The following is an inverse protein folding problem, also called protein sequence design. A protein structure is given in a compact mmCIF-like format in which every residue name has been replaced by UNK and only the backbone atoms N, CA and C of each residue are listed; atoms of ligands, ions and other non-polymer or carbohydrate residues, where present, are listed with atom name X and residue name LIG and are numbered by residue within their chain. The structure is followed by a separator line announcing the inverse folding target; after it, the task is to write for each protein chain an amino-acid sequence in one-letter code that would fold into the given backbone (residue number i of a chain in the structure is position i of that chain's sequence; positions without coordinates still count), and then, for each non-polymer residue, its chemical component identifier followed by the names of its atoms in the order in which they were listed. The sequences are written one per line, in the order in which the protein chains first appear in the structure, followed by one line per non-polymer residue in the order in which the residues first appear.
data_IF_779829866740
#
_entry.id   IF_779829866740
#
_cell.length_a   1.000
_cell.length_b   1.000
_cell.length_c   1.000
_cell.angle_alpha   90.00
_cell.angle_beta   90.00
_cell.angle_gamma   90.00
#
_symmetry.space_group_name_H-M   'P 1'
#
loop_
_entity.id
_entity.type
_entity.pdbx_description
1 polymer ?
#
# COMPACT_ATOMS: atom_id res chain seq x y z
N UNK A 1 -16.78 3.77 7.16
CA UNK A 1 -16.59 2.08 6.08
C UNK A 1 -15.51 2.62 5.54
N UNK A 2 -14.23 1.86 6.32
CA UNK A 2 -13.03 2.04 5.54
C UNK A 2 -13.09 1.19 4.58
N UNK A 3 -11.59 1.46 3.39
CA UNK A 3 -11.29 1.10 2.68
C UNK A 3 -9.76 0.62 2.62
N UNK A 4 -9.42 -0.43 2.17
CA UNK A 4 -7.83 -0.91 2.06
C UNK A 4 -6.86 0.27 0.57
N UNK A 5 -5.96 0.40 1.03
CA UNK A 5 -4.78 1.41 0.29
C UNK A 5 -5.14 0.80 -1.07
N UNK A 6 -5.29 -0.32 -1.73
CA UNK A 6 -5.31 -0.52 -3.23
C UNK A 6 -6.33 0.01 -3.56
N UNK A 7 -7.82 0.12 -2.67
CA UNK A 7 -8.85 0.52 -3.26
C UNK A 7 -8.78 1.71 -3.37
N UNK A 8 -8.27 2.53 -2.27
CA UNK A 8 -8.67 4.04 -2.36
C UNK A 8 -7.76 4.53 -3.48
N UNK A 9 -6.70 3.88 -4.08
CA UNK A 9 -5.61 3.87 -4.99
C UNK A 9 -5.96 3.76 -6.24
N UNK A 10 -6.96 2.76 -6.24
CA UNK A 10 -7.72 2.42 -7.70
C UNK A 10 -8.69 3.51 -8.01
N UNK A 11 -9.39 3.88 -6.83
CA UNK A 11 -10.99 5.31 -6.80
C UNK A 11 -10.08 6.70 -7.27
N UNK A 12 -8.62 6.59 -6.97
CA UNK A 12 -7.83 7.46 -7.05
C UNK A 12 -7.62 7.71 -8.73
N UNK A 13 -6.80 6.38 -9.36
CA UNK A 13 -6.60 6.20 -10.84
C UNK A 13 -7.95 6.73 -11.40
N UNK A 14 -8.79 5.99 -11.56
CA UNK A 14 -10.26 6.10 -11.86
C UNK A 14 -10.73 7.49 -12.21
N UNK A 15 -10.35 8.73 -10.67
CA UNK A 15 -10.36 9.74 -11.38
C UNK A 15 -9.22 11.18 -11.38
N UNK A 16 -8.17 10.09 -12.29
CA UNK A 16 -7.00 10.77 -12.48
C UNK A 16 -5.84 11.50 -11.86
N UNK A 17 -6.21 10.90 -10.69
CA UNK A 17 -5.03 11.06 -9.55
C UNK A 17 -3.48 10.27 -9.94
N UNK A 18 -2.62 10.54 -10.44
CA UNK A 18 -1.67 10.30 -10.45
C UNK A 18 -1.48 8.70 -9.33
N UNK A 19 -1.16 7.85 -9.66
CA UNK A 19 -0.64 7.06 -8.99
C UNK A 19 0.24 5.63 -9.38
N UNK A 20 1.15 5.49 -7.96
CA UNK A 20 1.83 4.16 -8.83
C UNK A 20 1.02 2.70 -9.16
N UNK A 21 1.98 1.91 -9.72
CA UNK A 21 1.49 0.99 -10.29
C UNK A 21 1.47 0.03 -9.32
N UNK A 22 0.61 -1.13 -8.98
CA UNK A 22 0.41 -1.88 -7.93
C UNK A 22 -0.57 -2.75 -7.91
N UNK A 23 -0.26 -4.02 -7.51
CA UNK A 23 -0.86 -5.25 -7.62
C UNK A 23 -1.00 -6.16 -6.36
N UNK A 24 -2.72 -6.73 -5.99
CA UNK A 24 -2.73 -7.40 -4.78
C UNK A 24 -2.85 -8.81 -5.20
N UNK A 25 -1.80 -9.31 -3.92
CA UNK A 25 -2.07 -10.75 -3.60
C UNK A 25 -2.60 -11.51 -2.87
N UNK A 26 -2.24 -12.62 -2.48
CA UNK A 26 -2.76 -13.38 -1.27
C UNK A 26 -1.64 -14.76 -0.98
N UNK A 27 -1.19 -15.19 -2.22
CA UNK A 27 0.13 -15.98 -1.97
C UNK A 27 1.34 -15.55 -2.10
N UNK A 28 2.29 -15.77 -0.99
CA UNK A 28 3.60 -15.56 -1.42
C UNK A 28 4.61 -15.69 -2.57
N UNK A 29 4.21 -16.61 -3.48
CA UNK A 29 4.15 -16.97 -4.46
C UNK A 29 4.18 -16.45 -5.96
N UNK A 30 2.62 -15.42 -5.88
CA UNK A 30 2.04 -14.59 -6.75
C UNK A 30 3.21 -13.54 -7.05
N UNK A 31 3.85 -12.79 -5.66
CA UNK A 31 4.59 -12.10 -5.55
C UNK A 31 5.78 -11.70 -6.73
N UNK A 32 6.88 -13.16 -7.38
CA UNK A 32 7.77 -13.27 -8.26
C UNK A 32 7.16 -12.12 -9.63
N UNK A 33 5.78 -12.80 -9.79
CA UNK A 33 5.58 -12.46 -11.59
C UNK A 33 5.42 -11.13 -11.38
N UNK A 34 4.38 -10.62 -10.42
CA UNK A 34 4.29 -9.13 -10.00
C UNK A 34 5.29 -8.22 -10.12
N UNK A 35 6.26 -9.05 -9.35
CA UNK A 35 7.77 -7.67 -9.21
C UNK A 35 8.25 -7.70 -10.39
N UNK A 36 8.29 -9.11 -11.22
CA UNK A 36 8.90 -8.92 -12.84
C UNK A 36 8.17 -7.68 -13.11
N UNK A 37 6.88 -7.69 -13.63
CA UNK A 37 6.03 -7.01 -13.92
C UNK A 37 5.97 -5.61 -13.91
N UNK A 38 6.20 -5.44 -12.35
CA UNK A 38 7.02 -3.60 -12.05
C UNK A 38 8.36 -3.52 -12.47
N UNK A 39 9.03 -3.73 -12.84
CA UNK A 39 10.46 -3.31 -13.05
C UNK A 39 11.59 -4.03 -12.24
N UNK A 40 11.39 -5.36 -11.65
CA UNK A 40 12.67 -6.38 -10.95
C UNK A 40 12.02 -5.78 -9.46
N UNK A 41 11.71 -4.79 -8.65
CA UNK A 41 11.76 -4.10 -7.84
C UNK A 41 10.30 -3.61 -6.98
N UNK A 42 10.07 -4.11 -6.03
CA UNK A 42 8.71 -3.39 -5.57
C UNK A 42 8.65 -3.45 -4.07
N UNK A 43 7.89 -2.50 -3.44
CA UNK A 43 7.37 -2.77 -2.09
C UNK A 43 6.25 -3.13 -1.71
N UNK A 44 6.69 -4.20 -0.69
CA UNK A 44 5.66 -5.23 0.03
C UNK A 44 4.61 -3.98 0.91
N UNK A 45 3.31 -4.54 0.62
CA UNK A 45 2.47 -3.62 1.70
C UNK A 45 1.49 -4.61 2.05
N UNK A 46 1.35 -4.54 3.31
CA UNK A 46 -0.15 -5.09 4.37
C UNK A 46 -1.03 -4.62 3.87
N UNK A 47 -2.27 -5.08 3.69
CA UNK A 47 -3.67 -4.61 3.24
C UNK A 47 -4.55 -5.02 4.60
N UNK A 48 -4.65 -3.98 5.38
CA UNK A 48 -5.51 -3.93 6.81
C UNK A 48 -5.99 -2.22 6.82
N UNK A 49 -7.19 -2.05 7.64
CA UNK A 49 -7.98 -0.78 7.93
C UNK A 49 -7.04 0.23 9.19
N UNK A 50 -5.78 -0.12 9.45
CA UNK A 50 -5.19 0.49 9.99
C UNK A 50 -4.08 1.40 10.06
N UNK A 51 -3.36 1.94 10.53
CA UNK A 51 -1.99 3.14 10.49
C UNK A 51 -1.12 2.41 11.53
N UNK A 52 0.32 3.08 10.89
CA UNK A 52 1.26 2.26 11.26
C UNK A 52 1.94 1.12 10.83
N UNK A 53 1.28 0.69 9.31
CA UNK A 53 1.98 -0.65 9.08
C UNK A 53 3.74 -0.97 8.75
N UNK A 54 3.98 0.54 8.21
CA UNK A 54 5.45 0.22 8.44
C UNK A 54 6.33 0.16 10.20
N UNK A 55 6.11 0.97 10.91
CA UNK A 55 6.64 0.60 11.99
C UNK A 55 6.30 -0.82 12.67
N UNK A 56 4.91 -1.46 12.12
CA UNK A 56 4.67 -3.00 12.69
C UNK A 56 5.76 -3.71 11.79
N UNK A 57 6.30 -3.49 10.92
CA UNK A 57 6.91 -4.17 9.80
C UNK A 57 6.16 -4.67 8.48
N UNK A 58 4.87 -4.21 8.53
CA UNK A 58 3.94 -4.68 7.21
C UNK A 58 4.38 -3.62 5.78
N UNK A 59 5.77 -3.13 5.67
CA UNK A 59 5.94 -2.75 4.78
C UNK A 59 7.51 -2.81 4.59
N UNK A 60 7.88 -3.46 3.06
CA UNK A 60 9.36 -3.88 2.79
C UNK A 60 9.34 -3.21 1.63
N UNK A 61 10.80 -2.64 1.41
CA UNK A 61 11.25 -2.70 0.05
C UNK A 61 11.62 -4.14 -0.58
N UNK A 62 11.59 -4.63 -1.40
CA UNK A 62 12.12 -5.91 -2.07
C UNK A 62 12.41 -5.62 -3.16
N UNK A 63 13.90 -5.81 -3.27
CA UNK A 63 14.97 -5.75 -4.33
C UNK A 63 14.82 -6.74 -5.51
N UNK A 64 14.29 -7.22 -5.60
CA UNK A 64 14.08 -8.40 -6.55
C UNK A 64 13.09 -9.50 -6.39
N UNK A 65 12.53 -10.47 -7.22
CA UNK A 65 11.35 -11.48 -7.47
C UNK A 65 11.68 -12.09 -6.07
N UNK A 66 13.18 -12.59 -6.12
CA UNK A 66 12.67 -13.52 -5.11
C UNK A 66 12.59 -13.28 -3.68
N UNK A 67 13.40 -12.22 -3.63
CA UNK A 67 12.98 -11.35 -2.23
C UNK A 67 11.64 -10.73 -1.77
N UNK A 68 10.95 -10.27 -3.11
CA UNK A 68 9.38 -10.03 -2.80
C UNK A 68 8.72 -11.42 -2.53
N UNK A 69 9.05 -12.56 -2.74
CA UNK A 69 8.39 -13.75 -2.12
C UNK A 69 8.27 -13.94 -0.90
N UNK A 70 9.86 -13.68 -0.34
CA UNK A 70 10.11 -13.81 0.82
C UNK A 70 9.83 -13.15 1.62
N UNK A 71 9.50 -11.50 1.40
CA UNK A 71 9.30 -10.46 2.14
C UNK A 71 7.48 -10.51 2.09
N UNK A 72 6.73 -10.82 1.17
CA UNK A 72 5.56 -10.96 0.90
C UNK A 72 5.03 -12.66 2.34
N UNK A 73 5.51 -13.57 2.02
CA UNK A 73 5.55 -15.15 3.17
C UNK A 73 5.71 -14.11 4.36
N UNK A 74 6.53 -13.21 5.01
CA UNK A 74 6.87 -12.97 5.80
C UNK A 74 5.64 -12.13 6.73
N UNK A 75 4.87 -11.30 5.56
CA UNK A 75 3.77 -10.14 5.66
C UNK A 75 2.16 -11.08 5.64
N UNK A 76 2.37 -11.82 4.91
CA UNK A 76 0.97 -12.85 4.67
C UNK A 76 0.73 -13.28 6.40
N UNK A 77 -0.98 -13.21 7.17
CA UNK A 77 -0.79 -13.76 8.45
C UNK A 77 0.01 -13.25 9.36
N UNK A 78 0.40 -11.89 9.17
CA UNK A 78 0.80 -10.98 10.30
C UNK A 78 -0.13 -10.65 10.89
N UNK A 79 -0.19 -10.34 12.62
CA UNK A 79 -0.84 -9.37 13.14
C UNK A 79 -0.45 -8.02 13.40
N UNK A 80 -1.36 -7.24 12.40
CA UNK A 80 -1.12 -5.65 12.99
C UNK A 80 -2.19 -5.20 13.38
N UNK A 81 -1.90 -4.78 14.89
CA UNK A 81 -2.94 -4.50 16.01
C UNK A 81 -4.19 -4.75 15.63
N UNK A 82 -3.57 -6.21 15.98
CA UNK A 82 -5.21 -7.09 16.01
C UNK A 82 -6.51 -7.54 14.43
N UNK A 83 -5.24 -6.80 13.60
CA UNK A 83 -6.09 -7.20 12.42
C UNK A 83 -4.91 -8.33 11.58
N UNK A 84 -4.97 -9.06 11.39
CA UNK A 84 -4.32 -10.23 10.39
C UNK A 84 -4.58 -9.55 8.67
N UNK A 85 -2.99 -9.97 8.31
CA UNK A 85 -2.94 -9.54 6.71
C UNK A 85 -2.81 -10.65 6.09
N UNK A 86 -4.40 -10.48 5.30
CA UNK A 86 -4.65 -12.22 4.02
C UNK A 86 -4.19 -11.18 2.69
N UNK A 87 -4.11 -10.02 2.96
CA UNK A 87 -3.65 -9.51 1.48
C UNK A 87 -2.29 -8.91 1.48
N UNK A 88 -1.53 -8.88 0.54
CA UNK A 88 -0.61 -7.35 0.57
C UNK A 88 -0.15 -7.01 -1.11
N UNK A 89 0.09 -5.63 -1.12
CA UNK A 89 -0.06 -5.00 -2.44
C UNK A 89 1.33 -5.01 -2.57
N UNK A 90 1.75 -5.30 -3.99
CA UNK A 90 3.03 -5.07 -4.42
C UNK A 90 3.14 -3.71 -5.40
N UNK A 91 3.81 -2.89 -4.94
CA UNK A 91 3.79 -1.95 -5.35
C UNK A 91 5.07 -1.31 -6.15
N UNK A 92 4.93 -0.70 -7.51
CA UNK A 92 6.17 0.11 -8.11
C UNK A 92 6.92 0.76 -6.61
N UNK A 93 8.39 0.98 -7.08
CA UNK A 93 9.12 1.78 -6.38
C UNK A 93 9.21 3.30 -7.15
N UNK A 94 9.58 4.03 -5.79
CA UNK A 94 10.06 5.56 -6.33
C UNK A 94 10.77 5.83 -6.09
N UNK A 95 11.64 6.80 -6.37
CA UNK A 95 12.63 7.74 -5.60
C UNK A 95 11.92 8.95 -5.18
N UNK A 96 12.23 8.99 -3.54
CA UNK A 96 11.03 9.64 -3.19
C UNK A 96 11.83 11.37 -2.82
N UNK A 97 12.17 12.29 -3.29
CA UNK A 97 12.87 13.27 -2.95
C UNK A 97 11.95 14.57 -2.23
N UNK A 98 10.89 14.55 -1.96
CA UNK A 98 10.55 14.77 -0.70
C UNK A 98 8.67 14.59 -0.49
N UNK A 99 8.66 14.26 0.63
CA UNK A 99 7.02 14.02 1.55
C UNK A 99 6.48 15.18 2.03
N UNK A 100 5.11 15.15 1.36
CA UNK A 100 3.96 16.00 1.91
C UNK A 100 2.99 15.43 2.28
N UNK A 101 1.90 16.42 3.06
CA UNK A 101 0.82 15.96 3.41
C UNK A 101 -0.11 16.76 2.75
N UNK A 102 -1.08 15.85 2.40
CA UNK A 102 -2.68 16.26 2.40
C UNK A 102 -3.63 15.56 2.73
N UNK A 103 -4.59 16.34 3.17
CA UNK A 103 -5.88 15.58 3.31
C UNK A 103 -6.86 16.68 2.95
N UNK A 104 -8.60 15.93 2.83
CA UNK A 104 -9.75 16.30 2.73
C UNK A 104 -10.75 15.89 3.90
N UNK A 105 -11.19 17.03 4.35
CA UNK A 105 -12.42 16.18 5.70
C UNK A 105 -13.41 17.65 5.85
N UNK A 106 -14.46 16.28 5.82
CA UNK A 106 -15.63 17.25 6.67
C UNK A 106 -15.45 18.34 7.85
N UNK A 107 -15.42 19.78 7.42
CA UNK A 107 -15.06 20.63 8.78
C UNK A 107 -16.49 20.85 8.82
N UNK A 108 -17.16 20.33 10.39
CA UNK A 108 -18.11 20.19 11.15
C UNK A 108 -18.70 21.72 11.52
N UNK A 109 -17.87 22.23 12.03
CA UNK A 109 -18.01 23.79 12.54
C UNK A 109 -18.47 24.95 11.34
N UNK A 110 -17.97 24.88 10.15
CA UNK A 110 -18.15 25.74 8.94
C UNK A 110 -18.63 24.80 8.31
N UNK A 111 -19.55 23.91 8.24
CA UNK A 111 -19.97 22.64 7.39
C UNK A 111 -19.86 22.65 5.68
N UNK A 112 -18.18 23.20 5.85
CA UNK A 112 -17.91 22.48 4.39
C UNK A 112 -16.48 21.43 4.60
N UNK A 113 -16.02 21.49 2.86
CA UNK A 113 -14.94 20.52 3.10
C UNK A 113 -13.51 21.30 3.18
N UNK A 114 -12.67 21.14 3.62
CA UNK A 114 -11.66 21.68 4.10
C UNK A 114 -10.35 20.68 3.44
N UNK A 115 -9.68 21.44 2.80
CA UNK A 115 -8.16 20.66 2.42
C UNK A 115 -7.09 21.15 3.11
N UNK A 116 -6.20 20.42 3.82
CA UNK A 116 -5.17 20.59 4.65
C UNK A 116 -3.91 20.35 3.38
N UNK A 117 -3.25 21.10 2.91
CA UNK A 117 -2.01 20.50 2.46
C UNK A 117 -0.95 21.73 2.25
#
# INVERSE_FOLDING_TARGET
MDLLEYQARDLFAKHGVPVLAGEVIDTPEAAREVTERLGGRAVVKAQVKVGGRGKAGGVKLASDPADAVEKAGQILGMDIKGHTVHQVMLAETADIAEEYYVSFLLDRTNRTFLAMA
#
